data_IF_952723137954
#
_entry.id   IF_952723137954
#
_cell.length_a   1.000
_cell.length_b   1.000
_cell.length_c   1.000
_cell.angle_alpha   90.00
_cell.angle_beta   90.00
_cell.angle_gamma   90.00
#
_symmetry.space_group_name_H-M   'P 1'
#
loop_
_entity.id
_entity.type
_entity.pdbx_description
1 polymer ?
#
# COMPACT_ATOMS: atom_id res chain seq x y z
N UNK A 1 2.33 23.08 -9.14
CA UNK A 1 1.00 22.28 -8.80
C UNK A 1 1.20 21.29 -9.94
N UNK A 2 1.65 19.93 -9.27
CA UNK A 2 1.68 18.72 -9.50
C UNK A 2 -0.02 18.14 -9.36
N UNK A 3 -0.52 18.40 -11.14
CA UNK A 3 -1.88 17.48 -10.10
C UNK A 3 -1.48 15.90 -10.46
N UNK A 4 -1.90 15.52 -9.36
CA UNK A 4 -2.08 13.88 -9.12
C UNK A 4 -3.49 13.37 -9.60
N UNK A 5 -3.02 12.79 -11.12
CA UNK A 5 -4.72 12.29 -11.36
C UNK A 5 -4.27 10.78 -11.23
N UNK A 6 -6.26 10.68 -10.83
CA UNK A 6 -6.35 9.23 -10.63
C UNK A 6 -6.23 8.36 -11.72
N UNK A 7 -5.59 7.50 -11.73
CA UNK A 7 -5.54 6.14 -12.66
C UNK A 7 -7.12 5.81 -12.90
N UNK A 8 -6.90 5.65 -14.73
CA UNK A 8 -8.27 4.66 -14.99
C UNK A 8 -8.87 3.52 -14.69
N UNK A 9 -9.58 2.79 -14.49
CA UNK A 9 -9.92 1.49 -14.42
C UNK A 9 -8.86 0.45 -15.53
N UNK A 10 -8.53 0.89 -16.90
CA UNK A 10 -7.74 0.25 -17.75
C UNK A 10 -6.64 0.55 -17.96
N UNK A 11 -5.76 1.33 -17.08
CA UNK A 11 -4.38 2.23 -16.43
C UNK A 11 -4.22 1.00 -15.42
N UNK A 12 -5.09 0.74 -14.28
CA UNK A 12 -4.53 -0.40 -13.39
C UNK A 12 -4.56 -1.50 -13.88
N UNK A 13 -5.59 -2.55 -14.65
CA UNK A 13 -5.69 -2.97 -15.53
C UNK A 13 -4.34 -3.75 -16.49
N UNK A 14 -3.77 -2.46 -16.87
CA UNK A 14 -2.62 -3.02 -17.63
C UNK A 14 -0.99 -3.18 -16.74
N UNK A 15 -1.41 -1.82 -15.20
CA UNK A 15 -0.84 -2.19 -14.63
C UNK A 15 -0.24 -3.55 -13.93
N UNK A 16 -1.13 -4.98 -14.22
CA UNK A 16 -1.40 -6.13 -14.18
C UNK A 16 -0.42 -6.14 -12.53
N UNK A 17 -0.81 -5.55 -11.69
CA UNK A 17 -0.26 -5.95 -10.12
C UNK A 17 -0.25 -7.49 -9.61
N UNK A 18 0.86 -8.08 -9.62
CA UNK A 18 0.86 -9.56 -9.63
C UNK A 18 0.48 -10.00 -8.40
N UNK A 19 0.52 -8.92 -7.22
CA UNK A 19 0.12 -9.18 -5.84
C UNK A 19 -0.48 -8.33 -5.27
N UNK A 20 -1.18 -6.77 -6.09
CA UNK A 20 -1.69 -6.17 -5.71
C UNK A 20 -3.41 -6.30 -6.00
N UNK A 21 -4.48 -6.18 -4.70
CA UNK A 21 -5.97 -6.27 -4.97
C UNK A 21 -6.33 -4.91 -5.05
N UNK A 22 -7.67 -4.61 -5.94
CA UNK A 22 -8.37 -3.44 -5.47
C UNK A 22 -9.17 -3.07 -4.24
N UNK A 23 -9.47 -2.69 -3.56
CA UNK A 23 -10.29 -2.30 -2.55
C UNK A 23 -11.45 -2.25 -3.37
N UNK A 24 -12.62 -3.00 -2.77
CA UNK A 24 -13.82 -2.30 -3.52
C UNK A 24 -14.48 -1.19 -3.25
N UNK A 25 -14.40 0.07 -2.29
CA UNK A 25 -14.53 1.34 -2.37
C UNK A 25 -13.48 1.93 -3.90
N UNK A 26 -12.87 1.39 -4.59
CA UNK A 26 -12.09 1.63 -5.87
C UNK A 26 -11.20 2.25 -6.06
N UNK A 27 -11.35 3.03 -4.92
CA UNK A 27 -9.88 4.43 -5.00
C UNK A 27 -8.56 4.28 -4.57
N UNK A 28 -8.30 2.99 -4.41
CA UNK A 28 -7.07 1.98 -3.54
C UNK A 28 -6.73 1.07 -3.80
N UNK A 29 -5.60 0.61 -3.85
CA UNK A 29 -4.69 -0.98 -3.69
C UNK A 29 -4.38 -1.29 -2.89
N UNK A 30 -4.36 -2.51 -2.13
CA UNK A 30 -4.02 -2.90 -0.75
C UNK A 30 -3.30 -4.47 -1.11
N UNK A 31 -2.03 -4.36 -0.23
CA UNK A 31 -1.09 -5.45 -0.86
C UNK A 31 -0.87 -5.89 0.50
N UNK A 32 -0.77 -7.60 1.09
CA UNK A 32 -0.76 -7.70 2.40
C UNK A 32 0.61 -9.05 2.41
N UNK A 33 1.26 -8.51 3.10
CA UNK A 33 2.44 -8.87 3.52
C UNK A 33 2.56 -9.63 5.06
N UNK A 34 3.09 -10.87 5.15
CA UNK A 34 3.07 -11.85 6.19
C UNK A 34 4.87 -11.56 6.36
N UNK A 35 4.99 -11.28 7.85
CA UNK A 35 6.26 -11.31 8.26
C UNK A 35 6.30 -12.34 9.45
N UNK A 36 7.65 -12.98 9.57
CA UNK A 36 8.06 -13.53 10.69
C UNK A 36 7.53 -13.27 12.30
N UNK A 37 7.52 -12.04 12.48
CA UNK A 37 7.78 -11.38 13.60
C UNK A 37 7.34 -9.86 13.70
N UNK A 38 7.05 -9.45 14.95
CA UNK A 38 6.56 -7.83 14.83
C UNK A 38 7.45 -6.93 14.08
N UNK A 39 9.18 -7.08 14.84
CA UNK A 39 9.83 -6.70 14.78
C UNK A 39 9.97 -6.29 13.21
N UNK A 40 10.11 -7.32 12.16
CA UNK A 40 10.17 -7.22 10.97
C UNK A 40 9.32 -6.73 10.22
N UNK A 41 8.02 -6.69 10.88
CA UNK A 41 7.19 -5.62 10.27
C UNK A 41 6.67 -4.34 10.46
N UNK A 42 7.05 -4.00 11.67
CA UNK A 42 7.31 -2.95 12.51
C UNK A 42 8.64 -2.04 11.64
N UNK A 43 9.64 -2.88 10.95
CA UNK A 43 11.09 -1.82 10.62
C UNK A 43 10.36 -1.69 8.76
N UNK A 44 9.60 -2.85 8.29
CA UNK A 44 9.23 -2.40 6.66
C UNK A 44 7.94 -1.40 6.87
N UNK A 45 7.47 -1.55 8.00
CA UNK A 45 6.58 -0.58 7.61
C UNK A 45 7.15 1.04 7.76
N UNK A 46 8.04 1.10 9.45
CA UNK A 46 8.86 2.90 9.24
C UNK A 46 9.71 3.15 8.11
N UNK A 47 10.00 2.15 7.13
CA UNK A 47 10.85 2.43 5.49
C UNK A 47 9.67 2.99 4.84
N UNK A 48 8.52 2.55 4.68
CA UNK A 48 7.14 2.38 4.00
C UNK A 48 7.05 4.31 3.68
N UNK A 49 6.82 4.02 5.66
CA UNK A 49 6.18 5.40 6.08
C UNK A 49 7.23 6.83 5.67
N UNK A 50 8.89 6.60 6.00
CA UNK A 50 9.55 7.48 5.24
C UNK A 50 9.90 7.70 3.67
N UNK A 51 9.39 6.62 3.10
CA UNK A 51 9.43 6.75 1.76
C UNK A 51 8.01 8.00 0.94
N UNK A 52 6.84 7.54 2.12
CA UNK A 52 5.62 8.46 1.94
C UNK A 52 5.96 9.55 1.62
N UNK A 53 6.51 9.70 3.06
CA UNK A 53 6.79 11.20 3.86
C UNK A 53 7.54 12.20 2.08
N UNK A 54 8.87 11.21 2.25
CA UNK A 54 9.70 11.68 0.88
C UNK A 54 9.30 12.16 -0.27
N UNK A 55 7.94 11.45 -0.81
CA UNK A 55 7.30 11.44 -2.56
C UNK A 55 5.92 12.28 -2.19
N UNK A 56 5.66 12.86 -0.76
CA UNK A 56 4.44 13.88 -0.19
C UNK A 56 3.32 13.06 -0.51
N UNK A 57 3.12 11.32 -0.37
CA UNK A 57 1.88 10.45 -0.38
C UNK A 57 1.45 9.97 0.75
N UNK A 58 0.28 10.44 1.42
CA UNK A 58 -0.56 9.72 2.62
C UNK A 58 -1.47 8.22 2.00
N UNK A 59 -0.59 7.39 3.11
CA UNK A 59 -0.66 6.11 3.09
C UNK A 59 -1.14 5.49 4.20
N UNK A 60 -2.12 4.23 3.98
CA UNK A 60 -2.48 3.58 5.31
C UNK A 60 -1.42 1.97 5.62
N UNK A 61 -1.40 2.10 6.78
CA UNK A 61 -0.79 1.00 7.36
C UNK A 61 -1.41 0.11 8.49
N UNK A 62 -1.65 -0.81 8.07
CA UNK A 62 -2.21 -1.44 9.18
C UNK A 62 -0.92 -2.92 9.51
N UNK A 63 -0.79 -3.48 10.93
CA UNK A 63 -0.23 -4.35 11.55
C UNK A 63 -1.47 -5.33 12.36
N UNK A 64 -2.14 -5.86 11.60
CA UNK A 64 -2.99 -7.21 12.39
C UNK A 64 -2.11 -8.70 12.36
N UNK A 65 -1.56 -8.10 13.68
CA UNK A 65 -1.90 -9.49 14.69
C UNK A 65 -2.75 -10.23 14.74
N UNK A 66 -2.35 -11.73 13.62
CA UNK A 66 -3.71 -12.41 14.47
C UNK A 66 -3.23 -12.89 15.40
N UNK A 67 -4.36 -12.23 16.83
CA UNK A 67 -4.52 -12.90 17.98
C UNK A 67 -5.19 -13.77 17.54
N UNK A 68 -4.58 -15.12 17.08
CA UNK A 68 -6.31 -16.70 17.78
C UNK A 68 -6.24 -17.07 18.90
#
# INVERSE_FOLDING_TARGET
YTMTQKLTEDEIKALKPQSWELVPEGDAIKKSFKFKDFNEAFGFMTRIALRADKVGLFIHLENINQIT
#
